data_IF_561929339925
#
_entry.id   IF_561929339925
#
_cell.length_a   1.000
_cell.length_b   1.000
_cell.length_c   1.000
_cell.angle_alpha   90.00
_cell.angle_beta   90.00
_cell.angle_gamma   90.00
#
_symmetry.space_group_name_H-M   'P 1'
#
loop_
_entity.id
_entity.type
_entity.pdbx_description
1 polymer ?
#
# COMPACT_ATOMS: atom_id res chain seq x y z
N UNK A 1 8.16 26.73 -15.71
CA UNK A 1 7.92 27.00 -14.18
C UNK A 1 9.10 25.85 -13.77
N UNK A 2 9.56 26.07 -13.11
CA UNK A 2 10.64 24.78 -12.32
C UNK A 2 9.92 24.77 -11.06
N UNK A 3 8.71 24.31 -11.01
CA UNK A 3 8.34 23.70 -9.30
C UNK A 3 9.26 23.91 -8.35
N UNK A 4 9.02 23.86 -7.13
CA UNK A 4 10.16 24.12 -6.24
C UNK A 4 10.56 22.60 -5.66
N UNK A 5 12.06 22.52 -5.72
CA UNK A 5 13.33 21.62 -5.65
C UNK A 5 12.35 20.71 -4.68
N UNK A 6 12.19 19.38 -5.28
CA UNK A 6 11.87 18.29 -4.18
C UNK A 6 12.77 17.77 -3.12
N UNK A 7 12.40 17.83 -2.72
CA UNK A 7 12.97 17.43 -1.04
C UNK A 7 14.23 18.91 -0.42
N UNK A 8 14.91 18.70 0.16
CA UNK A 8 15.87 19.78 1.12
C UNK A 8 17.47 19.27 1.11
N UNK A 9 18.11 20.27 1.30
CA UNK A 9 19.25 20.42 0.60
C UNK A 9 20.00 19.65 1.24
N UNK A 10 21.70 20.10 1.66
CA UNK A 10 22.46 19.70 3.18
C UNK A 10 21.76 20.55 4.62
N UNK A 11 21.91 19.89 5.57
CA UNK A 11 21.55 20.32 6.84
C UNK A 11 21.90 21.82 7.15
N UNK A 12 23.31 22.06 7.06
CA UNK A 12 24.05 23.40 6.77
C UNK A 12 23.61 23.59 5.88
N UNK A 13 22.89 24.09 5.25
CA UNK A 13 22.31 25.00 4.05
C UNK A 13 20.76 25.16 4.33
N UNK A 14 19.74 24.28 5.30
CA UNK A 14 18.83 24.55 5.40
C UNK A 14 18.82 24.93 6.70
N UNK A 15 19.37 24.64 7.65
CA UNK A 15 20.10 25.20 9.31
C UNK A 15 21.16 26.11 9.44
N UNK A 16 21.55 27.24 8.71
CA UNK A 16 22.69 27.49 8.69
C UNK A 16 22.87 28.40 10.05
N UNK A 17 24.17 27.56 11.06
CA UNK A 17 23.89 28.17 12.23
C UNK A 17 23.91 27.06 12.89
N UNK A 18 23.22 26.14 13.29
CA UNK A 18 23.11 24.84 13.56
C UNK A 18 23.65 23.87 14.10
N UNK A 19 24.00 22.73 14.65
CA UNK A 19 24.91 22.02 14.87
C UNK A 19 24.29 20.72 14.33
N UNK A 20 25.05 20.12 13.29
CA UNK A 20 24.34 18.92 12.63
C UNK A 20 24.05 18.22 14.19
N UNK A 21 22.90 17.21 14.07
CA UNK A 21 22.30 17.05 15.26
C UNK A 21 23.10 15.43 14.64
N UNK A 22 23.32 15.12 15.99
CA UNK A 22 23.93 13.86 16.44
C UNK A 22 22.50 12.69 17.27
N UNK A 23 22.10 12.15 16.22
CA UNK A 23 21.10 10.95 16.59
C UNK A 23 20.79 9.61 15.54
N UNK A 24 20.84 8.71 16.27
CA UNK A 24 21.13 7.26 15.67
C UNK A 24 20.38 6.97 14.53
N UNK A 25 18.85 7.88 14.18
CA UNK A 25 17.75 7.47 13.71
C UNK A 25 18.50 8.53 12.15
N UNK A 26 18.82 9.28 11.87
CA UNK A 26 19.55 10.35 11.26
C UNK A 26 20.65 9.51 10.51
N UNK A 27 20.31 9.68 8.66
CA UNK A 27 21.85 9.66 7.79
C UNK A 27 22.68 10.18 7.79
N UNK A 28 23.61 10.33 7.76
CA UNK A 28 24.78 11.03 7.72
C UNK A 28 25.43 11.43 6.31
N UNK A 29 24.75 10.78 5.52
CA UNK A 29 25.23 11.11 3.62
C UNK A 29 24.14 12.10 3.49
N UNK A 30 22.38 11.62 4.04
CA UNK A 30 21.74 12.89 3.57
C UNK A 30 21.98 13.86 4.69
N UNK A 31 22.35 14.44 5.21
CA UNK A 31 22.64 15.76 6.30
C UNK A 31 23.69 16.26 5.61
N UNK A 32 24.47 15.54 4.39
CA UNK A 32 25.48 15.99 3.84
C UNK A 32 25.32 16.93 2.32
N UNK A 33 24.67 15.68 2.03
CA UNK A 33 24.29 16.10 0.79
C UNK A 33 22.92 16.59 0.40
N UNK A 34 21.78 16.60 1.53
CA UNK A 34 20.69 16.60 1.08
C UNK A 34 19.60 15.51 1.02
N UNK A 35 18.51 15.77 0.76
CA UNK A 35 17.61 14.70 1.02
C UNK A 35 16.15 15.01 -0.09
N UNK A 36 16.66 14.12 -1.32
CA UNK A 36 15.69 14.60 -2.53
C UNK A 36 14.40 13.02 -2.82
N UNK A 37 14.75 12.34 -1.47
CA UNK A 37 13.86 11.26 -1.48
C UNK A 37 12.17 11.53 -1.70
N UNK A 38 11.89 10.84 -1.76
CA UNK A 38 9.86 10.57 -2.48
C UNK A 38 9.26 10.67 -0.59
N UNK A 39 9.80 11.06 0.49
CA UNK A 39 9.22 11.29 1.51
C UNK A 39 8.24 12.51 2.15
N UNK A 40 7.22 12.22 2.50
CA UNK A 40 7.47 13.49 3.57
C UNK A 40 8.42 14.26 4.12
N UNK A 41 7.91 15.36 5.01
CA UNK A 41 9.18 16.11 5.07
C UNK A 41 9.45 16.00 6.66
N UNK A 42 8.73 15.14 7.89
CA UNK A 42 8.73 14.56 8.79
C UNK A 42 9.76 13.84 9.11
N UNK A 43 10.33 12.88 7.94
CA UNK A 43 11.18 11.97 7.38
C UNK A 43 12.52 12.50 6.88
N UNK A 44 12.64 13.45 6.21
CA UNK A 44 13.87 14.21 5.63
C UNK A 44 15.04 13.86 6.80
N UNK A 45 16.25 13.46 5.97
CA UNK A 45 17.30 12.89 6.63
C UNK A 45 17.16 11.69 7.51
N UNK A 46 16.62 11.08 7.75
CA UNK A 46 15.97 9.60 8.50
C UNK A 46 16.96 8.44 7.64
N UNK A 47 16.53 7.61 8.53
CA UNK A 47 17.38 6.25 7.78
C UNK A 47 16.11 5.49 7.38
N UNK A 48 16.43 5.11 5.97
CA UNK A 48 15.48 4.28 5.80
C UNK A 48 14.50 3.15 6.96
N UNK A 49 15.68 2.67 7.49
CA UNK A 49 15.19 1.34 8.35
C UNK A 49 14.26 2.05 9.39
N UNK A 50 14.94 3.50 9.98
CA UNK A 50 14.22 4.16 11.14
C UNK A 50 12.54 4.77 10.82
N UNK A 51 12.37 5.20 9.30
CA UNK A 51 11.01 5.16 8.60
C UNK A 51 10.21 4.17 9.10
N UNK A 52 10.92 2.87 8.32
CA UNK A 52 10.35 1.77 8.69
C UNK A 52 9.75 1.42 10.28
N UNK A 53 10.31 1.45 10.70
CA UNK A 53 10.95 1.57 12.17
C UNK A 53 9.57 2.28 12.78
N UNK A 54 9.45 3.12 12.81
CA UNK A 54 8.49 4.30 13.36
C UNK A 54 6.94 4.13 12.59
N UNK A 55 7.14 3.79 11.19
CA UNK A 55 5.34 3.67 9.88
C UNK A 55 5.05 2.08 10.89
N UNK A 56 5.77 1.17 11.48
CA UNK A 56 5.51 -0.18 12.10
C UNK A 56 4.45 0.28 13.23
N UNK A 57 5.15 1.36 14.44
CA UNK A 57 4.42 1.77 15.25
C UNK A 57 3.08 2.01 15.24
N UNK A 58 2.59 2.26 13.74
CA UNK A 58 1.50 2.62 13.42
C UNK A 58 0.55 2.21 12.18
N UNK A 59 1.33 1.36 12.37
CA UNK A 59 0.46 0.40 10.94
C UNK A 59 -0.70 0.12 11.22
N UNK A 60 -2.00 0.22 10.23
CA UNK A 60 -3.08 -0.67 10.10
C UNK A 60 -3.05 -2.00 10.06
N UNK A 61 -3.77 -2.75 10.65
CA UNK A 61 -4.20 -4.18 10.89
C UNK A 61 -4.75 -4.59 9.26
N UNK A 62 -4.50 -3.81 8.20
CA UNK A 62 -5.12 -3.50 6.90
C UNK A 62 -3.99 -4.29 6.12
N UNK A 63 -4.09 -5.58 5.31
CA UNK A 63 -3.35 -5.99 4.45
C UNK A 63 -4.11 -5.96 3.24
N UNK A 64 -3.12 -6.22 1.81
CA UNK A 64 -3.80 -5.84 0.42
C UNK A 64 -2.77 -6.69 -0.44
N UNK A 65 -3.76 -8.08 -0.94
CA UNK A 65 -3.05 -9.15 -1.75
C UNK A 65 -3.66 -8.51 -3.50
N UNK A 66 -2.40 -8.59 -3.49
CA UNK A 66 -3.12 -8.35 -5.71
C UNK A 66 -2.16 -9.53 -6.44
N UNK A 67 -3.04 -9.99 -7.43
CA UNK A 67 -2.49 -11.47 -7.97
C UNK A 67 -1.83 -10.94 -9.34
N UNK A 68 -0.75 -11.64 -9.61
CA UNK A 68 0.74 -11.50 -10.14
C UNK A 68 0.75 -12.42 -11.23
N UNK A 69 -0.35 -13.08 -12.23
CA UNK A 69 -0.50 -13.98 -13.41
C UNK A 69 0.46 -13.51 -14.72
N UNK A 70 -0.01 -12.22 -15.42
CA UNK A 70 0.51 -12.12 -16.44
C UNK A 70 1.00 -10.65 -16.79
N UNK A 71 -0.16 -9.67 -16.01
CA UNK A 71 0.58 -8.43 -16.64
C UNK A 71 0.35 -7.34 -15.01
N UNK A 72 1.59 -6.51 -14.68
CA UNK A 72 1.93 -6.43 -13.28
C UNK A 72 1.78 -4.60 -13.36
N UNK A 73 1.89 -4.05 -13.72
CA UNK A 73 1.83 -2.42 -14.07
C UNK A 73 1.29 -1.88 -13.15
N UNK A 74 0.17 -2.37 -12.43
CA UNK A 74 -0.46 -1.96 -11.51
C UNK A 74 0.04 -2.04 -9.80
N UNK A 75 0.86 -3.28 -9.60
CA UNK A 75 1.34 -3.55 -8.69
C UNK A 75 2.48 -2.17 -7.88
N UNK A 76 2.99 -1.76 -8.47
CA UNK A 76 3.67 -0.38 -8.08
C UNK A 76 2.76 0.28 -7.25
N UNK A 77 1.56 0.53 -8.33
CA UNK A 77 0.86 1.58 -7.48
C UNK A 77 -0.15 1.62 -6.49
N UNK A 78 -0.26 0.09 -6.53
CA UNK A 78 -0.76 -0.33 -4.79
C UNK A 78 0.65 -0.29 -3.88
N UNK A 79 1.45 -0.68 -4.41
CA UNK A 79 2.64 -0.60 -3.41
C UNK A 79 2.38 0.57 -2.67
N UNK A 80 3.24 1.67 -3.06
CA UNK A 80 2.59 3.21 -3.32
C UNK A 80 1.49 3.75 -2.42
N UNK A 81 0.38 2.84 -2.77
CA UNK A 81 -0.82 3.64 -1.86
C UNK A 81 -0.70 3.19 -0.50
N UNK A 82 -0.81 1.77 -0.13
CA UNK A 82 -0.43 0.52 0.66
C UNK A 82 0.49 1.78 2.03
N UNK A 83 1.50 1.94 1.08
CA UNK A 83 2.42 2.60 1.98
C UNK A 83 1.64 3.82 2.73
N UNK A 84 1.04 4.72 1.34
CA UNK A 84 0.43 6.21 2.37
C UNK A 84 -0.33 6.06 3.09
N UNK A 85 -1.48 4.74 3.34
CA UNK A 85 -2.11 5.06 3.74
C UNK A 85 -1.90 3.28 5.13
N UNK A 86 -0.59 3.72 6.08
CA UNK A 86 -0.06 2.33 6.39
C UNK A 86 0.17 1.17 6.87
N UNK A 87 -1.01 0.39 5.51
CA UNK A 87 -1.22 -1.06 5.57
C UNK A 87 -0.02 -1.39 5.70
N UNK A 88 -0.37 -2.68 6.66
CA UNK A 88 0.30 -3.57 7.39
C UNK A 88 1.84 -4.31 6.36
N UNK A 89 0.82 -4.88 5.18
CA UNK A 89 1.80 -5.21 4.28
C UNK A 89 0.71 -5.54 3.03
N UNK A 90 1.88 -5.75 2.11
CA UNK A 90 1.49 -6.26 0.83
C UNK A 90 1.57 -7.60 0.30
N UNK A 91 1.24 -8.25 -0.26
CA UNK A 91 0.63 -9.70 -0.51
C UNK A 91 0.63 -9.81 -2.22
N UNK A 92 1.91 -10.25 -2.81
CA UNK A 92 2.10 -10.44 -4.74
C UNK A 92 1.89 -11.99 -4.46
N UNK A 93 0.56 -12.50 -5.05
CA UNK A 93 0.74 -14.13 -5.38
C UNK A 93 0.49 -14.26 -6.74
N UNK A 94 1.10 -15.01 -7.32
CA UNK A 94 1.96 -15.83 -8.53
C UNK A 94 3.29 -15.43 -8.56
N UNK A 95 3.16 -14.61 -10.13
CA UNK A 95 4.97 -14.44 -10.22
C UNK A 95 5.36 -13.13 -9.06
N UNK A 96 6.48 -13.68 -8.52
CA UNK A 96 7.83 -13.02 -7.65
C UNK A 96 8.22 -11.59 -8.24
N UNK A 97 8.68 -11.59 -9.84
CA UNK A 97 8.98 -10.63 -10.24
C UNK A 97 7.39 -9.82 -11.34
N UNK A 98 7.78 -8.44 -10.60
CA UNK A 98 6.67 -7.41 -10.82
C UNK A 98 7.51 -6.06 -11.22
N UNK A 99 6.98 -4.76 -12.06
CA UNK A 99 6.68 -3.79 -12.34
C UNK A 99 6.98 -2.66 -11.04
N UNK A 100 8.00 -2.46 -10.81
CA UNK A 100 8.40 -1.52 -9.58
C UNK A 100 8.26 -0.13 -9.92
N UNK A 101 8.40 -0.38 -11.52
CA UNK A 101 8.48 1.63 -11.39
C UNK A 101 7.19 3.02 -10.85
N UNK A 102 5.88 2.16 -10.83
CA UNK A 102 4.54 2.65 -10.14
C UNK A 102 5.01 2.76 -8.58
N UNK A 103 5.79 1.93 -8.34
CA UNK A 103 6.42 2.32 -6.72
C UNK A 103 7.01 3.14 -6.60
N UNK A 104 7.57 3.87 -7.06
CA UNK A 104 8.69 5.04 -6.92
C UNK A 104 8.96 5.31 -5.77
N UNK A 105 10.00 4.34 -5.73
CA UNK A 105 11.07 3.64 -4.49
C UNK A 105 10.18 2.87 -3.44
N UNK A 106 8.87 3.79 -3.24
CA UNK A 106 7.93 3.39 -2.22
C UNK A 106 8.04 1.76 -1.35
N UNK A 107 8.17 1.30 -2.48
CA UNK A 107 8.59 -0.31 -2.07
C UNK A 107 9.77 -0.96 -0.67
N UNK A 108 10.57 0.33 -0.80
CA UNK A 108 11.69 -0.18 0.42
C UNK A 108 11.28 0.38 1.86
N UNK A 109 9.86 1.20 1.64
CA UNK A 109 9.20 1.52 2.88
C UNK A 109 8.27 0.60 3.19
N UNK A 110 7.74 -0.31 2.23
CA UNK A 110 6.33 -1.20 2.42
C UNK A 110 7.08 -2.89 2.80
N UNK A 111 6.37 -3.28 3.99
CA UNK A 111 6.30 -4.69 3.97
C UNK A 111 5.70 -5.43 2.77
N UNK A 112 6.56 -6.21 2.05
CA UNK A 112 5.93 -7.05 0.78
C UNK A 112 6.32 -8.40 1.42
N UNK A 113 5.24 -9.27 0.74
CA UNK A 113 5.33 -10.37 1.04
C UNK A 113 5.07 -11.07 -0.25
N UNK A 114 5.22 -12.49 -0.63
CA UNK A 114 5.18 -13.17 -1.75
C UNK A 114 4.50 -14.94 -1.50
N UNK A 115 3.33 -14.89 -2.42
CA UNK A 115 2.82 -16.59 -1.98
C UNK A 115 2.61 -16.75 -3.54
N UNK A 116 3.16 -18.14 -3.68
CA UNK A 116 2.73 -18.82 -5.05
C UNK A 116 1.36 -18.78 -5.58
N UNK A 117 0.14 -19.44 -4.70
CA UNK A 117 -0.88 -18.96 -5.06
C UNK A 117 -1.96 -18.55 -3.99
N UNK A 118 -2.87 -18.43 -4.54
CA UNK A 118 -4.33 -17.91 -3.85
C UNK A 118 -4.22 -18.93 -2.64
N UNK A 119 -4.03 -20.16 -3.07
CA UNK A 119 -4.35 -21.24 -1.72
C UNK A 119 -3.25 -20.75 -0.74
N UNK A 120 -2.08 -20.33 -0.69
CA UNK A 120 -0.88 -19.93 0.19
C UNK A 120 -1.48 -18.93 0.84
N UNK A 121 -1.60 -17.68 0.28
CA UNK A 121 -2.35 -16.45 0.86
C UNK A 121 -3.58 -17.00 2.09
N UNK A 122 -4.08 -17.57 1.17
CA UNK A 122 -5.47 -17.86 2.09
C UNK A 122 -5.08 -18.55 3.63
N UNK A 123 -4.53 -19.23 3.41
CA UNK A 123 -4.12 -20.43 4.52
C UNK A 123 -3.11 -19.26 5.71
N UNK A 124 -1.88 -17.96 4.90
CA UNK A 124 -1.43 -17.61 5.96
C UNK A 124 -2.35 -16.41 6.45
N UNK A 125 -3.67 -16.08 5.61
CA UNK A 125 -4.53 -15.02 6.14
C UNK A 125 -4.95 -15.67 7.79
N UNK A 126 -5.76 -16.56 7.21
CA UNK A 126 -6.04 -17.41 8.01
C UNK A 126 -5.49 -18.02 9.50
N UNK A 127 -4.24 -17.71 9.42
CA UNK A 127 -3.26 -18.74 10.14
C UNK A 127 -3.18 -17.15 11.11
N UNK A 128 -2.95 -15.80 10.43
CA UNK A 128 -2.90 -14.49 11.38
C UNK A 128 -4.05 -14.04 11.68
N UNK A 129 -5.13 -14.76 11.79
CA UNK A 129 -6.58 -14.33 12.16
C UNK A 129 -7.29 -13.26 11.45
N UNK A 130 -7.00 -13.13 10.25
CA UNK A 130 -7.25 -11.76 9.03
C UNK A 130 -8.85 -12.56 8.18
N UNK A 131 -9.61 -11.79 7.88
CA UNK A 131 -11.01 -11.78 7.00
C UNK A 131 -10.39 -11.52 5.37
N UNK A 132 -10.28 -12.12 4.63
CA UNK A 132 -10.47 -12.35 3.61
C UNK A 132 -11.52 -11.95 2.67
N UNK A 133 -11.03 -10.35 2.10
CA UNK A 133 -12.06 -9.22 1.17
C UNK A 133 -11.79 -9.48 -0.09
N UNK A 134 -12.62 -9.99 -0.74
CA UNK A 134 -12.47 -10.37 -2.18
C UNK A 134 -13.28 -9.06 -3.00
N UNK A 135 -12.34 -8.32 -3.98
CA UNK A 135 -12.96 -6.78 -4.69
C UNK A 135 -12.71 -7.32 -5.99
N UNK A 136 -14.37 -7.37 -6.50
CA UNK A 136 -14.47 -7.85 -7.60
C UNK A 136 -16.36 -7.56 -7.71
N UNK A 137 -16.55 -7.58 -9.41
CA UNK A 137 -17.54 -6.87 -9.92
C UNK A 137 -18.33 -8.23 -9.82
N UNK A 138 -18.21 -9.25 -9.36
CA UNK A 138 -19.05 -10.54 -9.49
C UNK A 138 -20.72 -10.58 -9.05
N UNK A 139 -21.36 -11.11 -9.90
CA UNK A 139 -22.69 -11.45 -8.98
C UNK A 139 -23.08 -12.12 -7.40
N UNK A 140 -23.89 -11.51 -6.23
CA UNK A 140 -23.55 -11.43 -5.32
C UNK A 140 -22.49 -10.45 -4.64
N UNK A 141 -21.49 -10.24 -4.84
CA UNK A 141 -21.22 -8.50 -4.40
C UNK A 141 -21.47 -7.53 -3.87
N UNK A 142 -21.44 -7.50 -2.57
CA UNK A 142 -21.84 -6.16 -1.97
C UNK A 142 -21.40 -4.94 -2.09
N UNK A 143 -22.33 -3.77 -2.21
CA UNK A 143 -21.49 -2.41 -2.64
C UNK A 143 -20.53 -1.79 -1.53
N UNK A 144 -19.37 -1.79 -1.83
CA UNK A 144 -18.19 -1.33 -0.87
C UNK A 144 -18.88 -0.08 -0.30
N UNK A 145 -19.24 0.60 -1.09
CA UNK A 145 -20.20 2.33 -0.64
C UNK A 145 -21.20 1.68 1.04
N UNK A 146 -21.81 0.50 0.91
CA UNK A 146 -22.67 0.47 2.15
C UNK A 146 -22.31 -0.33 2.97
N UNK A 147 -21.18 -0.95 2.93
CA UNK A 147 -20.57 -2.45 3.57
C UNK A 147 -19.93 -1.90 4.90
N UNK A 148 -19.59 -2.72 6.11
CA UNK A 148 -18.81 -2.45 7.44
C UNK A 148 -17.65 -3.50 6.49
N UNK A 149 -16.49 -2.87 6.49
CA UNK A 149 -15.39 -3.81 6.06
C UNK A 149 -14.93 -4.53 7.45
N UNK A 150 -14.23 -5.50 7.76
CA UNK A 150 -13.68 -6.15 8.62
C UNK A 150 -12.16 -5.19 8.99
N UNK A 151 -12.15 -4.69 10.37
CA UNK A 151 -11.12 -4.47 10.74
C UNK A 151 -9.72 -5.22 10.41
N UNK A 152 -9.29 -6.20 11.20
CA UNK A 152 -8.54 -7.37 10.76
C UNK A 152 -8.80 -7.84 9.31
N UNK A 153 -7.66 -7.60 8.05
CA UNK A 153 -8.43 -8.54 6.94
C UNK A 153 -7.46 -8.05 5.58
N UNK A 154 -7.13 -8.87 5.03
CA UNK A 154 -6.78 -8.64 3.47
C UNK A 154 -7.35 -8.17 2.50
N UNK A 155 -7.73 -7.21 1.83
CA UNK A 155 -8.18 -6.96 0.52
C UNK A 155 -7.27 -7.38 -0.64
N UNK A 156 -8.55 -8.71 -1.37
CA UNK A 156 -7.71 -9.12 -2.53
C UNK A 156 -8.20 -8.77 -3.90
N UNK A 157 -7.36 -8.21 -4.41
CA UNK A 157 -7.31 -7.82 -5.95
C UNK A 157 -6.89 -9.18 -7.14
N UNK A 158 -7.61 -9.38 -7.81
CA UNK A 158 -7.34 -10.07 -8.58
C UNK A 158 -6.62 -9.64 -10.26
N UNK A 159 -6.23 -10.07 -11.28
CA UNK A 159 -5.69 -9.91 -12.16
C UNK A 159 -6.54 -8.83 -13.31
N UNK A 160 -5.80 -8.01 -13.60
CA UNK A 160 -6.65 -7.57 -14.98
C UNK A 160 -7.28 -8.64 -16.06
N UNK A 161 -8.31 -8.27 -16.39
CA UNK A 161 -9.27 -8.75 -17.49
C UNK A 161 -10.20 -10.30 -17.13
N UNK A 162 -9.83 -11.26 -16.17
CA UNK A 162 -10.64 -12.34 -15.34
C UNK A 162 -11.17 -11.98 -14.20
N UNK A 163 -10.31 -10.71 -13.49
CA UNK A 163 -10.76 -10.32 -11.97
C UNK A 163 -10.17 -11.35 -11.26
N UNK A 164 -10.61 -11.54 -10.03
CA UNK A 164 -9.99 -12.76 -8.95
C UNK A 164 -10.96 -13.55 -9.00
N UNK A 165 -9.53 -15.06 -9.13
CA UNK A 165 -9.72 -16.17 -8.99
C UNK A 165 -11.09 -16.93 -8.83
N UNK A 166 -12.07 -17.86 -9.70
CA UNK A 166 -13.34 -18.35 -8.97
C UNK A 166 -12.63 -19.26 -7.81
N UNK A 167 -11.66 -19.59 -7.34
CA UNK A 167 -11.56 -20.22 -6.50
C UNK A 167 -11.11 -18.92 -5.21
N UNK A 168 -10.38 -18.19 -5.28
CA UNK A 168 -10.46 -16.63 -4.42
C UNK A 168 -11.53 -16.58 -3.90
N UNK A 169 -12.69 -15.75 -4.78
CA UNK A 169 -14.53 -15.66 -4.83
C UNK A 169 -14.75 -16.76 -3.62
N UNK A 170 -14.87 -17.76 -4.05
CA UNK A 170 -15.45 -19.07 -3.09
C UNK A 170 -15.06 -19.30 -1.92
N UNK A 171 -13.72 -18.45 -1.24
CA UNK A 171 -13.04 -19.04 0.16
C UNK A 171 -13.04 -17.29 0.68
N UNK A 172 -13.43 -16.66 -0.10
CA UNK A 172 -13.35 -15.11 0.87
C UNK A 172 -14.37 -15.08 1.66
N UNK A 173 -14.02 -14.41 2.69
CA UNK A 173 -15.48 -14.49 3.85
C UNK A 173 -16.57 -13.44 3.24
N UNK A 174 -15.88 -12.31 2.40
CA UNK A 174 -16.66 -11.15 2.07
C UNK A 174 -16.15 -11.26 0.54
N UNK A 175 -17.24 -10.73 -0.88
CA UNK A 175 -16.66 -9.78 -1.73
C UNK A 175 -17.69 -8.35 -2.04
N UNK A 176 -17.06 -7.40 -2.30
CA UNK A 176 -17.15 -6.07 -2.48
C UNK A 176 -17.01 -5.51 -3.57
N UNK A 177 -18.16 -4.67 -4.36
CA UNK A 177 -18.15 -4.27 -5.45
C UNK A 177 -17.83 -2.77 -5.41
N UNK A 178 -17.44 -1.88 -6.20
CA UNK A 178 -16.93 -0.48 -6.23
C UNK A 178 -18.22 -0.12 -7.08
N UNK A 179 -18.82 1.09 -6.64
CA UNK A 179 -20.41 1.09 -7.91
C UNK A 179 -20.25 1.56 -9.13
N UNK A 180 -20.81 1.20 -10.04
CA UNK A 180 -20.18 1.59 -11.43
C UNK A 180 -21.17 1.94 -11.96
N UNK A 181 -21.29 3.18 -13.04
CA UNK A 181 -22.72 4.06 -13.44
C UNK A 181 -21.97 4.02 -14.84
N UNK A 182 -20.86 4.01 -15.33
CA UNK A 182 -20.31 3.80 -16.74
C UNK A 182 -20.37 2.65 -17.72
N UNK A 183 -20.25 3.02 -18.95
CA UNK A 183 -20.07 1.71 -19.94
C UNK A 183 -19.15 0.68 -19.68
N UNK A 184 -18.03 1.06 -19.16
CA UNK A 184 -16.86 0.28 -18.70
C UNK A 184 -17.14 -0.87 -17.87
N UNK A 185 -16.37 -2.18 -18.37
CA UNK A 185 -16.92 -3.12 -17.28
C UNK A 185 -16.36 -3.40 -16.10
N UNK A 186 -14.86 -2.63 -15.57
CA UNK A 186 -14.34 -2.60 -14.75
C UNK A 186 -13.40 -1.36 -14.53
N UNK A 187 -13.27 -1.19 -13.16
CA UNK A 187 -12.05 -0.08 -13.04
C UNK A 187 -10.72 -0.76 -12.99
N UNK A 188 -9.52 0.20 -13.31
CA UNK A 188 -8.21 -0.53 -13.52
C UNK A 188 -7.95 -0.91 -12.00
N UNK A 189 -7.42 -1.85 -11.76
CA UNK A 189 -6.95 -2.95 -10.25
C UNK A 189 -6.17 -1.69 -9.39
N UNK A 190 -5.07 -0.59 -9.79
CA UNK A 190 -4.71 -0.09 -9.04
C UNK A 190 -5.68 1.15 -8.42
N UNK A 191 -6.30 1.42 -9.27
CA UNK A 191 -7.45 2.42 -8.71
C UNK A 191 -8.73 2.13 -7.84
N UNK A 192 -9.13 0.43 -8.34
CA UNK A 192 -9.64 -0.19 -7.18
C UNK A 192 -9.27 -0.30 -6.07
N UNK A 193 -7.88 -0.87 -6.17
CA UNK A 193 -7.18 -1.23 -4.27
C UNK A 193 -7.47 0.25 -3.76
N UNK A 194 -6.81 1.48 -4.84
CA UNK A 194 -6.26 3.04 -3.52
C UNK A 194 -8.07 3.46 -3.31
N UNK A 195 -9.17 3.11 -4.15
CA UNK A 195 -10.49 3.48 -3.20
C UNK A 195 -11.14 2.26 -2.44
N UNK A 196 -10.60 0.73 -2.30
CA UNK A 196 -11.58 -0.09 -1.39
C UNK A 196 -10.07 0.18 0.12
N UNK A 197 -8.50 0.12 0.04
CA UNK A 197 -8.29 1.18 0.69
C UNK A 197 -8.50 2.49 1.48
N UNK A 198 -9.05 3.26 0.51
CA UNK A 198 -9.43 4.27 1.00
C UNK A 198 -10.74 4.32 2.16
N UNK A 199 -11.35 3.41 1.25
CA UNK A 199 -12.98 3.20 2.07
C UNK A 199 -12.72 2.69 3.51
N UNK A 200 -11.35 1.62 3.30
CA UNK A 200 -11.29 1.31 4.84
C UNK A 200 -10.59 2.31 5.80
N UNK A 201 -9.78 3.01 5.28
CA UNK A 201 -9.52 4.25 5.91
C UNK A 201 -10.52 5.41 6.98
N UNK A 202 -11.59 5.29 5.83
CA UNK A 202 -12.24 5.98 6.44
C UNK A 202 -13.56 5.12 7.66
N UNK A 203 -13.33 4.24 8.02
CA UNK A 203 -14.24 3.19 8.55
C UNK A 203 -13.44 2.93 10.30
N UNK A 204 -12.09 2.93 9.75
CA UNK A 204 -11.20 2.55 10.80
C UNK A 204 -9.70 2.97 11.52
N UNK A 205 -9.70 4.31 10.28
CA UNK A 205 -8.29 4.81 10.92
C UNK A 205 -8.42 6.38 12.17
N UNK A 206 -7.78 6.58 12.95
CA UNK A 206 -7.52 7.86 13.32
C UNK A 206 -7.32 8.70 12.64
N UNK A 207 -7.79 9.74 11.95
CA UNK A 207 -7.92 10.99 10.91
C UNK A 207 -7.19 11.89 11.67
N UNK A 208 -6.82 11.94 13.09
CA UNK A 208 -5.83 12.99 13.58
C UNK A 208 -4.48 12.86 13.50
N UNK A 209 -4.55 11.41 13.61
CA UNK A 209 -2.98 10.85 13.43
C UNK A 209 -2.25 11.06 11.63
N UNK A 210 -3.25 11.09 10.90
CA UNK A 210 -2.80 11.97 9.18
C UNK A 210 -2.11 13.06 9.33
N UNK A 211 -1.31 12.94 8.10
CA UNK A 211 -0.03 13.79 7.77
C UNK A 211 -0.55 14.79 7.07
#
# INVERSE_FOLDING_TARGET
MTGPPVGVGPWSVEHPGEPIPDDDHLDPELLATGDTRNVVDAYRYWKREAIVADIDTRRHPLHVAIENFAHDANIGTVVRTANAFAVAAVHIVGRRRWNRRGAMVTDRYQHLMHHDTVGDLLDWARGEGLSVVAVDNTPGSRPLETVELPRECVLLFGQEGPGVSDDAQRQADMTVSIAQFGSTRSINAGVAAGIAMHAWIRQHADLDQAW
#
